data_IF_577571609178
#
_entry.id   IF_577571609178
#
_cell.length_a   1.000
_cell.length_b   1.000
_cell.length_c   1.000
_cell.angle_alpha   90.00
_cell.angle_beta   90.00
_cell.angle_gamma   90.00
#
_symmetry.space_group_name_H-M   'P 1'
#
loop_
_entity.id
_entity.type
_entity.pdbx_description
1 polymer ?
#
# COMPACT_ATOMS: atom_id res chain seq x y z
N UNK A 1 5.97 -2.22 -44.58
CA UNK A 1 6.27 -2.62 -43.62
C UNK A 1 7.44 -3.42 -43.65
N UNK A 2 8.22 -3.29 -42.89
CA UNK A 2 8.98 -4.44 -43.26
C UNK A 2 8.83 -5.26 -42.13
N UNK A 3 8.84 -6.68 -42.82
CA UNK A 3 8.94 -8.53 -41.99
C UNK A 3 9.44 -8.31 -40.83
N UNK A 4 10.72 -7.66 -40.06
CA UNK A 4 11.13 -7.15 -39.07
C UNK A 4 10.44 -6.79 -38.07
N UNK A 5 9.67 -5.30 -38.33
CA UNK A 5 9.22 -4.72 -37.58
C UNK A 5 7.57 -5.38 -37.20
N UNK A 6 7.07 -6.27 -37.74
CA UNK A 6 5.89 -7.01 -37.72
C UNK A 6 6.06 -8.26 -36.74
N UNK A 7 7.60 -8.28 -36.64
CA UNK A 7 7.96 -9.56 -35.63
C UNK A 7 8.14 -9.12 -34.43
N UNK A 8 8.82 -7.59 -33.91
CA UNK A 8 9.26 -6.30 -32.60
C UNK A 8 7.97 -6.51 -31.81
N UNK A 9 6.82 -6.14 -33.25
CA UNK A 9 5.85 -5.66 -32.30
C UNK A 9 4.76 -6.86 -31.76
N UNK A 10 5.41 -8.67 -32.49
CA UNK A 10 5.05 -10.04 -31.61
C UNK A 10 5.45 -9.62 -30.58
N UNK A 11 6.48 -9.60 -31.08
CA UNK A 11 7.57 -10.39 -29.12
C UNK A 11 7.50 -9.21 -28.32
N UNK A 12 6.64 -7.72 -28.41
CA UNK A 12 6.78 -6.53 -27.08
C UNK A 12 5.78 -7.36 -26.95
N UNK A 13 4.65 -7.81 -28.00
CA UNK A 13 2.68 -8.27 -26.80
C UNK A 13 2.97 -9.29 -26.17
N UNK A 14 4.37 -10.34 -26.78
CA UNK A 14 4.18 -12.02 -25.95
C UNK A 14 4.90 -11.26 -24.00
N UNK A 15 6.11 -10.38 -24.47
CA UNK A 15 6.95 -9.97 -22.98
C UNK A 15 5.59 -9.02 -22.52
N UNK A 16 4.74 -8.27 -23.17
CA UNK A 16 3.71 -7.58 -22.12
C UNK A 16 2.70 -8.42 -21.81
N UNK A 17 2.53 -9.54 -22.36
CA UNK A 17 1.07 -10.56 -21.73
C UNK A 17 1.82 -11.56 -20.76
N UNK A 18 3.45 -12.15 -20.89
CA UNK A 18 3.84 -12.58 -20.14
C UNK A 18 4.01 -11.66 -18.60
N UNK A 19 4.70 -10.73 -18.51
CA UNK A 19 4.59 -9.45 -17.29
C UNK A 19 3.18 -9.21 -16.87
N UNK A 20 2.24 -8.56 -17.46
CA UNK A 20 0.85 -9.16 -16.89
C UNK A 20 0.22 -10.08 -16.43
N UNK A 21 0.81 -11.21 -17.07
CA UNK A 21 0.10 -13.23 -15.99
C UNK A 21 1.12 -13.02 -15.17
N UNK A 22 2.21 -12.80 -15.30
CA UNK A 22 3.35 -13.20 -14.06
C UNK A 22 2.95 -12.10 -12.97
N UNK A 23 2.99 -10.72 -13.20
CA UNK A 23 2.66 -9.40 -12.06
C UNK A 23 1.53 -9.51 -11.49
N UNK A 24 0.36 -10.02 -12.30
CA UNK A 24 -0.99 -10.89 -11.79
C UNK A 24 -1.09 -11.51 -10.68
N UNK A 25 -0.16 -12.85 -10.94
CA UNK A 25 -0.43 -13.85 -10.00
C UNK A 25 0.34 -13.56 -9.00
N UNK A 26 1.66 -12.88 -8.86
CA UNK A 26 2.14 -12.06 -8.26
C UNK A 26 1.61 -11.22 -7.07
N UNK A 27 0.74 -10.17 -7.34
CA UNK A 27 -0.03 -9.27 -7.07
C UNK A 27 -0.65 -10.18 -5.91
N UNK A 28 -1.82 -11.14 -7.01
CA UNK A 28 -2.55 -11.82 -5.91
C UNK A 28 -2.34 -12.44 -5.04
N UNK A 29 -1.26 -13.45 -4.75
CA UNK A 29 -0.29 -13.79 -4.03
C UNK A 29 -0.15 -12.96 -2.66
N UNK A 30 0.84 -11.76 -3.27
CA UNK A 30 0.97 -10.64 -2.22
C UNK A 30 -0.63 -9.96 -0.85
N UNK A 31 -1.41 -10.00 -2.40
CA UNK A 31 -2.61 -9.26 -1.34
C UNK A 31 -3.39 -10.86 -0.08
N UNK A 32 -3.36 -11.54 -0.73
CA UNK A 32 -3.51 -12.83 -0.02
C UNK A 32 -2.78 -12.83 1.30
N UNK A 33 -1.02 -12.45 1.16
CA UNK A 33 -0.23 -12.35 2.65
C UNK A 33 -0.93 -11.37 3.39
N UNK A 34 -0.96 -10.10 2.88
CA UNK A 34 -1.52 -8.90 3.17
C UNK A 34 -2.57 -9.06 3.83
N UNK A 35 -3.64 -9.97 3.42
CA UNK A 35 -5.09 -9.98 4.47
C UNK A 35 -4.66 -10.98 5.35
N UNK A 36 -3.77 -12.15 5.05
CA UNK A 36 -3.63 -13.26 6.32
C UNK A 36 -2.82 -12.25 7.16
N UNK A 37 -2.01 -11.49 7.38
CA UNK A 37 -0.84 -10.72 7.80
C UNK A 37 -2.33 -9.41 8.55
N UNK A 38 -2.92 -8.86 7.63
CA UNK A 38 -3.83 -7.95 8.73
C UNK A 38 -4.94 -9.03 9.44
N UNK A 39 -5.37 -10.06 8.98
CA UNK A 39 -6.44 -11.01 10.31
C UNK A 39 -5.61 -11.03 11.50
N UNK A 40 -4.79 -11.84 11.20
CA UNK A 40 -3.80 -12.63 12.14
C UNK A 40 -3.68 -10.99 13.45
N UNK A 41 -2.85 -10.11 12.87
CA UNK A 41 -2.80 -9.31 13.96
C UNK A 41 -3.65 -8.51 14.59
N UNK A 42 -4.81 -8.45 13.87
CA UNK A 42 -5.80 -8.15 14.78
C UNK A 42 -6.48 -9.20 15.97
N UNK A 43 -6.23 -10.25 15.43
CA UNK A 43 -6.54 -11.24 16.42
C UNK A 43 -5.72 -11.44 17.64
N UNK A 44 -4.23 -11.43 17.44
CA UNK A 44 -3.25 -11.19 18.44
C UNK A 44 -3.70 -9.82 19.40
N UNK A 45 -4.38 -8.80 18.23
CA UNK A 45 -4.50 -7.85 19.58
C UNK A 45 -5.32 -7.46 20.38
N UNK A 46 -6.40 -8.28 19.49
CA UNK A 46 -8.12 -8.22 20.26
C UNK A 46 -7.89 -9.40 21.52
N UNK A 47 -7.12 -10.25 21.59
CA UNK A 47 -6.75 -11.29 22.77
C UNK A 47 -5.87 -10.31 23.65
N UNK A 48 -5.23 -9.65 23.16
CA UNK A 48 -4.57 -8.77 24.18
C UNK A 48 -5.00 -7.00 24.40
N UNK A 49 -6.35 -7.25 23.95
CA UNK A 49 -7.38 -5.73 24.16
C UNK A 49 -6.95 -5.59 25.45
N UNK A 50 -6.58 -3.78 26.42
CA UNK A 50 -6.62 -3.74 27.21
C UNK A 50 -8.10 -4.02 28.30
N UNK A 51 -9.31 -3.39 26.96
CA UNK A 51 -10.73 -3.88 27.56
C UNK A 51 -11.26 -4.89 28.42
N UNK A 52 -10.80 -5.79 27.53
CA UNK A 52 -11.30 -7.59 27.91
C UNK A 52 -10.26 -8.14 28.93
N UNK A 53 -8.73 -7.59 28.87
CA UNK A 53 -8.40 -8.43 29.93
C UNK A 53 -8.15 -7.58 31.47
N UNK A 54 -8.86 -6.24 31.12
CA UNK A 54 -9.01 -5.05 32.53
C UNK A 54 -10.49 -5.79 33.13
N UNK A 55 -11.38 -5.90 32.26
CA UNK A 55 -12.92 -6.57 32.78
C UNK A 55 -12.93 -7.96 33.48
N UNK A 56 -11.81 -8.54 32.67
CA UNK A 56 -11.55 -10.37 32.62
C UNK A 56 -11.18 -10.70 34.15
N UNK A 57 -12.58 -11.11 35.06
CA UNK A 57 -12.23 -11.46 36.32
C UNK A 57 -11.11 -12.21 36.45
N UNK A 58 -11.35 -13.19 35.86
CA UNK A 58 -10.55 -14.65 36.12
C UNK A 58 -8.95 -14.13 35.78
N UNK A 59 -8.58 -13.21 35.40
CA UNK A 59 -6.97 -12.83 35.39
C UNK A 59 -7.11 -11.93 36.79
N UNK A 60 -7.96 -11.33 37.24
CA UNK A 60 -7.80 -10.83 38.74
C UNK A 60 -7.70 -11.29 39.68
N UNK A 61 -8.23 -12.95 39.51
CA UNK A 61 -8.50 -14.15 40.55
C UNK A 61 -6.78 -14.99 40.36
N UNK A 62 -6.95 -15.80 39.15
CA UNK A 62 -6.08 -16.84 39.14
C UNK A 62 -4.52 -16.27 38.34
N UNK A 63 -4.25 -14.49 37.98
CA UNK A 63 -3.44 -13.72 38.03
C UNK A 63 -2.78 -14.73 36.46
N UNK A 64 -1.14 -15.04 37.02
CA UNK A 64 -0.01 -15.14 35.92
C UNK A 64 -0.36 -16.00 35.21
N UNK A 65 -1.20 -17.14 35.37
CA UNK A 65 -1.22 -18.35 34.55
C UNK A 65 -2.51 -18.28 33.52
N UNK A 66 -3.18 -17.03 33.76
CA UNK A 66 -4.33 -17.43 32.77
C UNK A 66 -4.11 -16.23 32.08
N UNK A 67 -3.47 -15.08 32.26
CA UNK A 67 -2.25 -14.21 31.39
C UNK A 67 -1.53 -15.02 30.48
N UNK A 68 -1.05 -16.17 30.81
CA UNK A 68 0.27 -16.80 30.10
C UNK A 68 -0.56 -17.69 29.37
N UNK A 69 -1.97 -18.33 29.57
CA UNK A 69 -2.41 -19.23 28.11
C UNK A 69 -3.11 -17.90 27.10
N UNK A 70 -3.54 -17.32 27.40
CA UNK A 70 -3.87 -16.08 26.56
C UNK A 70 -2.58 -15.55 25.97
N UNK A 71 -1.44 -15.32 26.31
CA UNK A 71 -0.15 -15.25 25.79
C UNK A 71 0.17 -15.82 24.61
N UNK A 72 0.22 -17.34 24.75
CA UNK A 72 0.27 -18.62 24.52
C UNK A 72 -0.12 -18.41 22.94
N UNK A 73 -1.45 -18.22 23.28
CA UNK A 73 -2.86 -18.50 22.16
C UNK A 73 -2.51 -16.87 21.02
N UNK A 74 -1.91 -15.90 21.80
CA UNK A 74 -1.55 -14.66 21.22
C UNK A 74 -0.09 -14.86 20.16
N UNK A 75 0.62 -14.96 20.97
CA UNK A 75 2.10 -15.20 19.98
C UNK A 75 1.82 -16.62 18.88
N UNK A 76 0.98 -17.30 19.17
CA UNK A 76 0.67 -18.25 18.08
C UNK A 76 0.42 -17.28 16.47
N UNK A 77 -0.80 -16.21 16.79
CA UNK A 77 -1.25 -15.14 15.89
C UNK A 77 -0.70 -14.38 15.53
N UNK A 78 0.12 -13.99 16.60
CA UNK A 78 1.96 -13.12 15.69
C UNK A 78 2.90 -13.93 14.92
N UNK A 79 3.27 -15.17 15.57
CA UNK A 79 3.84 -16.09 14.48
C UNK A 79 3.57 -16.00 13.04
N UNK A 80 2.09 -16.30 13.06
CA UNK A 80 1.45 -16.03 11.89
C UNK A 80 1.36 -15.24 11.01
N UNK A 81 0.94 -14.18 11.65
CA UNK A 81 1.15 -12.57 10.87
C UNK A 81 2.63 -12.67 10.80
N UNK A 82 3.61 -12.48 11.26
CA UNK A 82 5.46 -12.45 10.66
C UNK A 82 5.54 -13.10 9.95
N UNK A 83 5.29 -14.04 9.72
CA UNK A 83 5.78 -15.26 8.59
C UNK A 83 4.41 -14.45 7.30
N UNK A 84 3.24 -14.32 7.14
CA UNK A 84 2.43 -13.79 6.12
C UNK A 84 3.10 -12.69 6.05
N UNK A 85 3.85 -11.87 6.87
CA UNK A 85 4.60 -10.43 6.35
C UNK A 85 5.97 -10.50 6.10
N UNK A 86 6.90 -11.64 6.07
CA UNK A 86 7.97 -12.01 5.55
C UNK A 86 8.00 -12.55 4.21
N UNK A 87 6.90 -13.38 4.10
CA UNK A 87 6.37 -13.94 2.74
C UNK A 87 5.60 -12.67 1.70
N UNK A 88 4.82 -12.32 1.94
CA UNK A 88 4.87 -10.41 1.42
C UNK A 88 6.01 -9.70 0.74
N UNK A 89 6.55 -9.62 1.93
CA UNK A 89 7.99 -8.77 1.25
C UNK A 89 9.09 -9.59 0.21
N UNK A 90 8.98 -11.18 0.89
CA UNK A 90 9.67 -11.64 -0.48
C UNK A 90 8.94 -11.65 -1.82
N UNK A 91 7.78 -11.71 -1.85
CA UNK A 91 6.65 -11.68 -3.14
C UNK A 91 7.05 -10.53 -3.74
N UNK A 92 7.30 -9.00 -3.07
CA UNK A 92 7.38 -7.59 -3.01
C UNK A 92 8.61 -7.51 -4.02
N UNK A 93 10.12 -7.98 -3.25
CA UNK A 93 11.20 -8.42 -4.42
C UNK A 93 11.35 -9.25 -5.30
N UNK A 94 10.17 -9.94 -5.39
CA UNK A 94 10.11 -11.10 -7.28
C UNK A 94 9.47 -9.84 -7.44
N UNK A 95 8.37 -8.90 -7.62
CA UNK A 95 7.38 -8.21 -8.30
C UNK A 95 8.32 -7.31 -8.59
N UNK A 96 9.52 -6.53 -8.16
CA UNK A 96 9.81 -5.55 -8.32
C UNK A 96 11.90 -6.22 -9.29
N UNK A 97 12.41 -6.91 -8.59
CA UNK A 97 12.90 -7.82 -9.74
C UNK A 97 12.56 -7.92 -10.85
N UNK A 98 11.04 -8.74 -10.99
CA UNK A 98 10.40 -8.68 -12.55
C UNK A 98 10.11 -7.72 -13.34
N UNK A 99 9.62 -6.26 -12.07
CA UNK A 99 9.68 -5.54 -13.01
C UNK A 99 10.66 -4.40 -13.39
N UNK A 100 11.83 -4.34 -12.97
CA UNK A 100 12.98 -4.36 -13.55
C UNK A 100 13.62 -4.72 -14.82
N UNK A 101 13.39 -5.92 -14.65
CA UNK A 101 14.00 -6.76 -15.86
C UNK A 101 13.31 -6.08 -16.96
N UNK A 102 11.82 -6.32 -16.85
CA UNK A 102 10.68 -5.64 -18.01
C UNK A 102 10.70 -4.51 -18.21
N UNK A 103 11.44 -3.77 -17.46
CA UNK A 103 12.32 -2.51 -17.66
C UNK A 103 13.34 -2.16 -18.38
N UNK A 104 14.18 -3.10 -18.00
CA UNK A 104 15.94 -3.40 -19.14
C UNK A 104 15.14 -3.92 -20.35
N UNK A 105 14.50 -4.63 -20.43
CA UNK A 105 14.25 -5.32 -21.81
C UNK A 105 13.52 -4.56 -22.94
N UNK A 106 12.24 -3.75 -21.83
CA UNK A 106 11.37 -3.08 -22.74
C UNK A 106 12.47 -1.61 -22.98
N UNK A 107 13.06 -0.99 -22.75
CA UNK A 107 14.37 0.51 -22.97
C UNK A 107 15.32 -0.68 -23.59
N UNK A 108 16.10 -1.45 -23.46
CA UNK A 108 17.48 -1.89 -24.00
C UNK A 108 17.40 -2.93 -25.55
N UNK A 109 15.95 -3.45 -25.29
CA UNK A 109 16.09 -4.33 -26.51
C UNK A 109 15.30 -4.26 -27.44
N UNK A 110 14.68 -2.67 -27.20
CA UNK A 110 14.24 -2.34 -27.89
C UNK A 110 14.64 -1.35 -28.57
N UNK A 111 15.71 -0.49 -28.32
CA UNK A 111 17.30 0.32 -28.29
C UNK A 111 17.40 0.70 -29.74
N UNK A 112 17.11 2.20 -30.75
CA UNK A 112 17.21 2.15 -31.76
C UNK A 112 16.04 1.95 -33.20
N UNK A 113 14.45 1.30 -32.68
CA UNK A 113 13.53 1.09 -33.33
C UNK A 113 13.21 2.17 -33.58
N UNK A 114 12.38 2.35 -34.49
CA UNK A 114 11.69 3.70 -34.95
C UNK A 114 10.70 3.87 -33.80
N UNK A 115 10.15 2.84 -33.29
CA UNK A 115 8.93 3.12 -32.15
C UNK A 115 9.97 3.16 -30.64
N UNK A 116 10.71 3.15 -30.78
CA UNK A 116 11.47 2.86 -29.09
C UNK A 116 10.93 3.52 -28.03
N UNK A 117 10.74 4.80 -28.35
CA UNK A 117 9.87 5.69 -27.18
C UNK A 117 8.60 5.09 -26.80
N UNK A 118 7.72 4.76 -27.55
CA UNK A 118 6.33 3.70 -27.56
C UNK A 118 6.54 2.87 -26.53
N UNK A 119 7.65 1.89 -26.72
CA UNK A 119 7.46 0.86 -25.72
C UNK A 119 8.34 1.25 -24.76
N UNK A 120 9.03 2.08 -24.67
CA UNK A 120 9.64 2.52 -23.43
C UNK A 120 8.58 3.17 -22.40
N UNK A 121 7.54 3.83 -23.02
CA UNK A 121 6.23 4.76 -22.38
C UNK A 121 4.98 3.56 -22.12
N UNK A 122 5.03 2.84 -22.62
CA UNK A 122 4.29 1.70 -22.41
C UNK A 122 4.57 0.68 -21.41
N UNK A 123 5.88 0.35 -21.48
CA UNK A 123 6.76 -0.77 -20.38
C UNK A 123 6.13 0.47 -19.05
N UNK A 124 6.84 1.75 -19.08
CA UNK A 124 6.67 2.49 -17.86
C UNK A 124 5.14 2.22 -17.25
N UNK A 125 4.37 2.66 -18.21
CA UNK A 125 2.88 2.80 -17.82
C UNK A 125 2.47 1.31 -17.13
N UNK A 126 2.80 0.27 -17.70
CA UNK A 126 1.90 -1.33 -17.03
C UNK A 126 2.73 -1.45 -15.72
N UNK A 127 4.02 -0.98 -15.17
CA UNK A 127 4.57 -1.05 -14.00
C UNK A 127 4.19 0.06 -12.75
N UNK A 128 3.95 1.21 -13.70
CA UNK A 128 3.29 2.16 -12.94
C UNK A 128 1.36 1.58 -13.01
N UNK A 129 0.53 0.83 -13.35
CA UNK A 129 -0.55 0.17 -13.41
C UNK A 129 -0.05 -0.93 -11.82
N UNK A 130 0.47 -1.62 -12.16
CA UNK A 130 1.24 -2.62 -11.07
C UNK A 130 1.20 -2.35 -9.50
N UNK A 131 2.16 -1.06 -9.34
CA UNK A 131 2.45 -0.41 -8.03
C UNK A 131 1.23 0.14 -7.94
N UNK A 132 0.16 0.72 -8.54
CA UNK A 132 -0.77 1.61 -8.32
C UNK A 132 -1.71 0.35 -7.47
N UNK A 133 -2.10 -0.71 -8.07
CA UNK A 133 -3.17 -1.62 -7.74
C UNK A 133 -2.48 -2.11 -6.54
N UNK A 134 -1.21 -2.62 -6.63
CA UNK A 134 -0.60 -2.96 -4.49
C UNK A 134 -0.64 -2.34 -3.88
N UNK A 135 -0.17 -0.43 -4.21
CA UNK A 135 -0.42 0.58 -3.37
C UNK A 135 -1.71 1.03 -2.34
N UNK A 136 -2.63 0.56 -3.44
CA UNK A 136 -3.99 0.93 -3.31
C UNK A 136 -4.41 -0.12 -2.27
N UNK A 137 -4.41 -1.28 -2.44
CA UNK A 137 -4.94 -2.13 -2.14
C UNK A 137 -4.00 -3.29 -0.32
N UNK A 138 -2.88 -3.08 -0.24
CA UNK A 138 -1.91 -3.34 0.70
C UNK A 138 -2.16 -2.31 1.98
N UNK A 139 -1.83 -3.06 3.16
CA UNK A 139 -1.88 -2.13 4.06
C UNK A 139 -0.44 -0.61 4.26
N UNK A 140 -0.56 0.56 3.93
CA UNK A 140 0.34 1.26 3.82
C UNK A 140 0.90 1.42 5.53
N UNK A 141 0.26 1.74 6.43
CA UNK A 141 1.02 2.16 7.64
C UNK A 141 0.23 1.20 8.89
N UNK A 142 0.82 1.09 10.05
CA UNK A 142 0.66 0.42 11.14
C UNK A 142 0.59 1.50 12.14
N UNK A 143 -0.31 1.34 13.24
CA UNK A 143 -0.11 2.20 14.29
C UNK A 143 -0.40 1.30 15.37
N UNK A 144 0.09 1.04 16.48
CA UNK A 144 -0.01 0.68 17.65
C UNK A 144 -0.14 1.61 19.35
N UNK A 145 -1.17 1.65 20.02
CA UNK A 145 -0.22 2.20 21.42
C UNK A 145 -0.44 1.27 22.82
N UNK A 146 0.36 0.79 23.21
CA UNK A 146 0.40 -0.74 24.16
C UNK A 146 1.19 0.21 25.02
N UNK A 147 0.75 -0.80 26.46
CA UNK A 147 1.24 -0.97 27.21
C UNK A 147 1.94 -2.28 27.99
N UNK A 148 3.61 -2.04 28.53
CA UNK A 148 4.12 -3.45 28.86
C UNK A 148 3.78 -3.49 30.72
N UNK A 149 3.68 -4.52 31.02
CA UNK A 149 3.60 -5.05 32.23
C UNK A 149 2.60 -3.91 33.48
N UNK A 150 1.87 -3.60 32.93
CA UNK A 150 0.45 -2.62 33.77
C UNK A 150 0.64 -3.30 34.64
N UNK A 151 1.09 -2.33 35.86
CA UNK A 151 0.75 -2.39 37.16
C UNK A 151 -0.57 -1.52 37.36
N UNK A 152 -1.54 -1.84 37.78
CA UNK A 152 -2.90 -1.19 38.56
C UNK A 152 -3.12 -1.15 40.19
N UNK A 153 -2.49 -0.15 40.66
CA UNK A 153 -2.57 -0.24 42.38
C UNK A 153 -3.85 -0.08 42.89
N UNK A 154 -3.92 -0.94 43.38
CA UNK A 154 -5.26 -0.83 44.06
C UNK A 154 -5.35 -0.52 45.67
N UNK A 155 -5.14 0.17 46.09
CA UNK A 155 -4.83 0.47 47.77
C UNK A 155 -6.00 0.80 48.57
N UNK A 156 -6.62 0.08 49.36
CA UNK A 156 -7.93 0.24 50.25
C UNK A 156 -7.30 0.14 51.50
N UNK A 157 -7.90 1.06 52.42
CA UNK A 157 -8.02 0.97 53.77
C UNK A 157 -9.82 0.31 54.60
N UNK A 158 -9.62 -0.45 54.98
CA UNK A 158 -10.62 -1.11 56.09
C UNK A 158 -11.05 0.22 57.18
N UNK A 159 -11.74 1.26 57.26
CA UNK A 159 -11.68 2.27 58.38
C UNK A 159 -11.74 1.64 59.75
N UNK A 160 -12.64 0.16 59.43
CA UNK A 160 -13.09 -0.45 60.84
C UNK A 160 -12.11 -1.27 61.82
N UNK A 161 -10.95 -1.78 60.97
CA UNK A 161 -9.89 -2.24 61.68
C UNK A 161 -8.60 -1.59 60.79
N UNK A 162 -8.22 -0.64 60.60
CA UNK A 162 -7.07 -0.10 59.99
C UNK A 162 -5.98 -0.67 59.40
N UNK A 163 -6.80 -1.98 58.91
CA UNK A 163 -6.07 -2.68 57.82
C UNK A 163 -5.83 -2.21 56.47
N UNK A 164 -4.75 -2.02 55.92
CA UNK A 164 -4.21 -1.64 54.85
C UNK A 164 -4.37 -2.86 53.80
N UNK A 165 -5.33 -2.69 52.95
CA UNK A 165 -5.75 -3.93 51.36
C UNK A 165 -4.54 -3.56 50.43
N UNK A 166 -3.71 -4.03 50.10
CA UNK A 166 -2.89 -3.86 48.57
C UNK A 166 -3.49 -5.30 47.66
N UNK A 167 -4.15 -4.60 46.48
CA UNK A 167 -4.82 -5.76 45.64
C UNK A 167 -3.97 -5.29 44.47
N UNK A 168 -2.95 -4.41 44.61
CA UNK A 168 -2.37 -4.14 43.23
C UNK A 168 -2.44 -5.15 42.48
N UNK A 169 -2.44 -4.99 41.41
CA UNK A 169 -2.22 -6.18 39.89
C UNK A 169 -1.40 -5.75 38.93
N UNK A 170 -0.43 -6.22 38.86
CA UNK A 170 0.29 -7.09 37.87
C UNK A 170 0.26 -7.53 36.11
N UNK A 171 -0.56 -6.85 35.46
CA UNK A 171 -0.82 -7.52 34.09
C UNK A 171 0.16 -7.80 33.04
N UNK A 172 0.87 -8.89 32.77
CA UNK A 172 2.28 -8.98 32.39
C UNK A 172 2.28 -8.88 30.93
N UNK A 173 2.84 -8.80 30.40
CA UNK A 173 2.95 -9.12 28.77
C UNK A 173 2.45 -7.11 27.89
N UNK A 174 2.22 -7.09 27.12
CA UNK A 174 1.97 -6.19 26.05
C UNK A 174 0.16 -6.01 26.54
N UNK A 175 -0.27 -4.52 26.38
CA UNK A 175 -2.04 -4.57 26.83
C UNK A 175 -1.99 -3.35 25.79
N UNK A 176 -2.73 -3.71 24.53
CA UNK A 176 -2.90 -2.74 23.45
C UNK A 176 -4.44 -1.79 23.67
N UNK A 177 -3.91 -0.63 23.88
CA UNK A 177 -5.06 0.17 23.84
C UNK A 177 -5.77 0.35 22.65
N UNK A 178 -4.54 0.51 21.47
CA UNK A 178 -5.68 1.23 19.98
C UNK A 178 -4.21 0.13 19.45
N UNK A 179 -4.94 -0.39 18.05
CA UNK A 179 -4.19 -0.97 16.83
C UNK A 179 -5.04 -0.44 15.68
N UNK A 180 -4.31 -0.61 14.87
CA UNK A 180 -4.61 -0.17 13.46
C UNK A 180 -4.03 -0.12 12.01
N UNK A 181 -4.49 -1.17 11.60
CA UNK A 181 -3.31 -1.35 10.26
C UNK A 181 -4.47 -1.08 9.01
N UNK A 182 -3.86 -0.21 8.11
CA UNK A 182 -5.22 0.12 6.89
C UNK A 182 -4.66 0.41 5.56
N UNK A 183 -5.21 -0.12 4.94
CA UNK A 183 -4.85 0.53 3.45
C UNK A 183 -5.67 1.45 2.36
N UNK A 184 -5.27 1.73 1.71
CA UNK A 184 -6.31 2.85 0.82
C UNK A 184 -7.61 2.65 0.98
N UNK A 185 -7.97 1.33 0.37
CA UNK A 185 -9.06 1.03 -0.02
C UNK A 185 -9.90 0.35 1.31
N UNK A 186 -9.24 -0.01 2.50
CA UNK A 186 -10.18 -0.07 3.99
C UNK A 186 -10.46 1.71 4.48
N UNK A 187 -9.69 2.44 4.02
CA UNK A 187 -9.75 3.89 4.66
C UNK A 187 -11.14 4.51 3.90
N UNK A 188 -10.85 4.34 2.44
CA UNK A 188 -11.68 4.47 1.83
C UNK A 188 -13.67 3.89 2.47
N UNK A 189 -13.44 2.71 2.15
CA UNK A 189 -14.09 1.83 2.96
C UNK A 189 -15.36 2.30 4.31
N UNK A 190 -14.11 2.46 5.26
CA UNK A 190 -14.57 2.60 6.67
C UNK A 190 -15.53 4.42 6.70
N UNK A 191 -14.04 5.48 5.77
CA UNK A 191 -15.30 6.51 5.35
C UNK A 191 -16.45 6.65 5.27
N UNK A 192 -16.63 5.91 3.78
CA UNK A 192 -18.39 5.77 3.47
C UNK A 192 -19.07 5.19 4.44
N UNK A 193 -18.41 3.95 4.90
CA UNK A 193 -19.90 3.52 5.96
C UNK A 193 -19.72 4.02 7.49
N UNK A 194 -18.96 4.90 8.03
CA UNK A 194 -18.71 6.03 9.29
C UNK A 194 -19.43 7.03 8.85
N UNK A 195 -20.15 7.58 6.96
CA UNK A 195 -20.81 8.41 6.79
C UNK A 195 -20.10 9.80 6.24
N UNK A 196 -19.10 9.59 5.91
CA UNK A 196 -18.29 10.75 5.66
C UNK A 196 -18.35 10.67 4.33
N UNK A 197 -18.97 10.74 3.65
CA UNK A 197 -19.37 10.60 1.95
C UNK A 197 -18.28 11.79 1.03
N UNK A 198 -17.90 12.67 1.60
CA UNK A 198 -16.99 13.98 1.31
C UNK A 198 -15.86 14.03 0.92
N UNK A 199 -15.28 13.10 2.40
CA UNK A 199 -14.25 12.95 2.30
C UNK A 199 -13.43 11.46 1.89
N UNK A 200 -14.37 10.30 1.63
CA UNK A 200 -14.16 9.26 0.89
C UNK A 200 -14.24 9.02 -0.16
N UNK A 201 -14.91 10.33 -1.19
CA UNK A 201 -15.18 10.59 -2.41
C UNK A 201 -13.93 11.16 -2.70
N UNK A 202 -13.72 12.39 -2.50
CA UNK A 202 -12.02 13.03 -2.22
C UNK A 202 -11.20 12.18 -2.74
N UNK A 203 -10.79 10.66 -1.29
CA UNK A 203 -9.84 10.17 -1.43
C UNK A 203 -10.01 9.05 -2.74
N UNK A 204 -10.97 8.46 -2.65
CA UNK A 204 -11.45 7.57 -3.71
C UNK A 204 -10.66 8.58 -5.10
N UNK A 205 -11.29 9.68 -5.41
CA UNK A 205 -11.22 10.30 -6.58
C UNK A 205 -9.84 10.70 -7.18
N UNK A 206 -9.32 11.04 -5.98
CA UNK A 206 -7.56 11.98 -6.35
C UNK A 206 -6.62 10.47 -6.07
N UNK A 207 -7.06 9.52 -5.46
CA UNK A 207 -5.72 8.34 -5.04
C UNK A 207 -6.06 7.23 -5.92
N UNK A 208 -7.28 6.65 -6.60
CA UNK A 208 -7.75 5.70 -7.56
C UNK A 208 -8.10 5.93 -9.09
N UNK A 209 -9.37 7.21 -9.06
CA UNK A 209 -9.67 7.02 -10.21
C UNK A 209 -9.08 7.96 -10.66
N UNK A 210 -8.47 8.93 -10.25
CA UNK A 210 -7.82 9.91 -11.21
C UNK A 210 -6.48 9.59 -11.96
N UNK A 211 -5.63 8.60 -11.17
CA UNK A 211 -4.82 7.58 -11.82
C UNK A 211 -4.61 6.97 -12.54
N UNK A 212 -5.82 5.52 -12.37
CA UNK A 212 -6.68 5.36 -13.31
C UNK A 212 -6.86 5.78 -14.84
N UNK A 213 -7.68 6.79 -14.69
CA UNK A 213 -8.30 7.39 -15.56
C UNK A 213 -6.59 7.84 -16.16
N UNK A 214 -5.77 8.38 -15.53
CA UNK A 214 -4.58 9.00 -16.47
C UNK A 214 -3.40 7.92 -16.87
N UNK A 215 -3.81 6.39 -16.30
CA UNK A 215 -2.85 5.52 -16.68
C UNK A 215 -3.80 4.95 -18.27
N UNK A 216 -4.87 4.83 -18.00
CA UNK A 216 -6.04 4.29 -19.25
C UNK A 216 -6.04 4.91 -20.22
N UNK A 217 -5.57 6.40 -20.11
CA UNK A 217 -5.68 7.29 -21.62
C UNK A 217 -4.55 7.64 -22.05
N UNK A 218 -3.24 7.37 -21.16
CA UNK A 218 -1.92 7.18 -21.49
C UNK A 218 -1.77 6.01 -22.60
N UNK A 219 -2.17 4.72 -22.03
CA UNK A 219 -2.18 3.74 -22.74
C UNK A 219 -2.84 3.77 -24.10
N UNK A 220 -4.34 4.23 -23.84
CA UNK A 220 -5.02 4.32 -25.14
C UNK A 220 -4.84 5.24 -26.38
N UNK A 221 -4.01 6.39 -25.96
CA UNK A 221 -3.22 6.97 -27.10
C UNK A 221 -1.80 6.98 -27.36
N UNK A 222 -1.26 5.63 -26.97
CA UNK A 222 0.04 4.93 -27.01
C UNK A 222 -0.38 3.60 -27.98
N UNK A 223 -1.84 2.80 -27.79
CA UNK A 223 -2.43 1.89 -28.71
C UNK A 223 -2.96 2.74 -29.95
N UNK A 224 -3.76 3.30 -30.13
CA UNK A 224 -4.26 3.72 -30.88
C UNK A 224 -4.40 5.15 -31.74
N UNK A 225 -3.90 5.01 -32.88
CA UNK A 225 -3.59 6.00 -33.55
C UNK A 225 -4.75 7.14 -33.78
N UNK A 226 -6.13 7.09 -33.69
CA UNK A 226 -7.34 7.48 -33.94
C UNK A 226 -6.62 8.74 -32.79
N UNK A 227 -6.85 8.24 -31.29
CA UNK A 227 -6.55 8.63 -30.48
C UNK A 227 -5.43 9.83 -30.09
N UNK A 228 -4.28 9.67 -30.45
CA UNK A 228 -2.81 10.21 -30.81
C UNK A 228 -2.82 11.43 -31.33
N UNK A 229 -3.72 11.91 -32.39
CA UNK A 229 -4.14 13.03 -33.07
C UNK A 229 -4.75 14.20 -32.19
N UNK A 230 -5.91 13.14 -31.10
CA UNK A 230 -6.44 14.55 -30.25
C UNK A 230 -5.47 15.51 -29.49
N UNK A 231 -4.99 16.28 -29.74
CA UNK A 231 -4.40 17.28 -28.94
C UNK A 231 -5.67 17.78 -27.75
N UNK A 232 -6.61 17.83 -27.54
CA UNK A 232 -7.47 17.54 -26.65
C UNK A 232 -7.00 16.88 -25.34
N UNK A 233 -7.27 15.30 -26.23
CA UNK A 233 -6.82 13.93 -25.16
C UNK A 233 -5.71 14.02 -24.59
N UNK A 234 -4.47 14.57 -24.98
CA UNK A 234 -3.46 14.96 -24.36
C UNK A 234 -3.41 15.96 -23.63
N UNK A 235 -3.87 17.49 -24.06
CA UNK A 235 -3.86 18.28 -22.41
C UNK A 235 -4.99 17.95 -21.66
N UNK A 236 -5.71 16.79 -21.78
CA UNK A 236 -6.52 16.72 -21.06
C UNK A 236 -5.65 15.68 -19.87
N UNK A 237 -4.96 14.70 -20.20
CA UNK A 237 -4.18 13.85 -19.51
C UNK A 237 -3.11 14.50 -18.67
N UNK A 238 -2.43 15.89 -19.11
CA UNK A 238 -1.56 16.48 -19.02
C UNK A 238 -2.06 17.33 -17.94
N UNK A 239 -3.64 17.85 -17.73
CA UNK A 239 -4.23 18.70 -16.77
C UNK A 239 -4.39 17.59 -15.73
N UNK A 240 -5.19 16.59 -16.08
CA UNK A 240 -5.29 15.07 -14.78
C UNK A 240 -3.88 14.91 -13.83
N UNK A 241 -2.90 14.89 -14.55
CA UNK A 241 -1.48 14.71 -14.21
C UNK A 241 -1.02 15.83 -13.07
N UNK A 242 -1.63 17.04 -13.56
CA UNK A 242 -1.25 17.89 -12.24
C UNK A 242 -2.20 17.98 -11.28
N UNK A 243 -3.41 17.24 -11.47
CA UNK A 243 -4.59 17.26 -10.70
C UNK A 243 -4.44 16.16 -10.06
N UNK A 244 -3.64 15.39 -10.11
CA UNK A 244 -3.45 13.86 -9.39
C UNK A 244 -2.68 14.32 -8.50
N UNK A 245 -2.86 14.69 -6.98
CA UNK A 245 -2.51 15.01 -5.62
C UNK A 245 -1.69 13.57 -4.99
N UNK A 246 -1.67 12.74 -5.87
CA UNK A 246 -1.21 10.92 -5.04
C UNK A 246 0.34 11.59 -4.28
N UNK A 247 1.09 12.37 -4.75
CA UNK A 247 2.17 12.95 -4.32
C UNK A 247 1.59 13.68 -3.21
N UNK A 248 0.85 14.62 -2.72
CA UNK A 248 0.13 15.50 -1.23
C UNK A 248 -0.22 14.21 -0.29
N UNK A 249 -0.85 13.58 -0.86
CA UNK A 249 -1.23 12.41 0.13
C UNK A 249 -0.29 11.29 0.60
N UNK A 250 0.72 11.03 0.09
CA UNK A 250 1.98 10.89 0.65
C UNK A 250 2.91 11.21 1.10
N UNK A 251 2.77 13.00 0.95
CA UNK A 251 3.28 13.56 2.05
C UNK A 251 2.65 13.44 3.30
N UNK A 252 1.17 13.63 3.56
CA UNK A 252 0.21 13.69 4.44
C UNK A 252 0.15 12.32 4.84
N UNK A 253 0.49 11.21 4.53
CA UNK A 253 0.88 10.08 5.64
C UNK A 253 2.62 10.16 6.07
N UNK A 254 3.61 10.72 5.63
CA UNK A 254 4.58 10.66 6.18
C UNK A 254 4.16 11.84 7.23
N UNK A 255 3.53 12.83 6.89
CA UNK A 255 3.38 13.71 8.14
C UNK A 255 2.23 12.97 9.36
N UNK A 256 1.60 12.01 9.13
CA UNK A 256 0.45 11.84 10.36
C UNK A 256 1.29 10.37 10.92
N UNK A 257 3.05 9.84 10.08
CA UNK A 257 3.34 9.15 10.74
C UNK A 257 4.70 9.47 11.45
N UNK A 258 5.11 10.73 10.84
CA UNK A 258 5.93 11.12 12.36
C UNK A 258 5.12 12.04 13.09
N UNK A 259 4.14 12.28 13.06
CA UNK A 259 3.66 13.23 14.64
C UNK A 259 3.22 11.74 15.57
N UNK A 260 2.52 10.48 15.10
CA UNK A 260 2.58 9.28 15.71
C UNK A 260 3.73 9.15 16.60
N UNK A 261 5.03 9.43 15.63
CA UNK A 261 6.26 8.54 16.23
C UNK A 261 6.88 9.09 17.13
N UNK A 262 6.71 10.87 17.03
CA UNK A 262 6.99 11.82 17.90
C UNK A 262 5.85 11.78 19.39
N UNK A 263 4.62 11.47 19.21
CA UNK A 263 3.59 11.06 20.51
C UNK A 263 4.18 10.38 21.86
N UNK A 264 4.60 10.86 22.31
CA UNK A 264 4.78 10.34 23.68
C UNK A 264 3.48 10.93 24.32
N UNK A 265 2.95 10.21 24.48
CA UNK A 265 1.77 10.03 25.90
C UNK A 265 2.03 10.36 26.97
N UNK A 266 1.53 11.86 27.56
CA UNK A 266 2.77 12.81 28.38
C UNK A 266 2.60 12.09 29.66
N UNK A 267 3.10 12.40 30.60
CA UNK A 267 4.04 12.19 32.05
C UNK A 267 3.82 11.14 32.68
N UNK A 268 3.04 9.58 31.81
CA UNK A 268 2.81 8.51 32.22
C UNK A 268 3.43 7.71 31.63
N UNK A 269 4.58 7.45 31.97
CA UNK A 269 5.92 6.56 31.26
C UNK A 269 5.31 4.78 31.45
N UNK A 270 4.51 4.88 30.93
CA UNK A 270 3.19 3.62 30.83
C UNK A 270 2.98 3.19 29.21
N UNK A 271 2.84 4.20 28.05
CA UNK A 271 2.62 3.67 27.10
C UNK A 271 3.27 3.92 25.97
N UNK A 272 3.07 2.45 25.21
CA UNK A 272 4.29 3.06 24.46
C UNK A 272 3.56 3.44 22.88
N UNK A 273 3.95 4.03 22.17
CA UNK A 273 3.44 4.12 20.85
C UNK A 273 4.11 3.20 19.82
N UNK A 274 4.17 2.31 19.12
CA UNK A 274 4.50 1.78 17.93
C UNK A 274 4.00 2.40 16.41
N UNK A 275 4.84 2.77 15.47
CA UNK A 275 4.24 3.25 14.14
C UNK A 275 5.39 2.55 12.68
N UNK A 276 4.79 2.04 12.34
CA UNK A 276 5.90 1.31 11.14
C UNK A 276 4.83 1.35 9.84
N UNK A 277 6.09 1.45 8.65
CA UNK A 277 5.34 1.53 7.21
C UNK A 277 5.39 -0.10 6.60
N UNK A 278 4.51 -0.02 6.11
CA UNK A 278 4.02 -1.49 5.36
C UNK A 278 4.63 -1.16 3.98
N UNK A 279 4.17 -2.41 2.88
CA UNK A 279 4.81 -2.66 1.82
C UNK A 279 3.38 -1.49 0.54
N UNK A 280 2.35 -1.50 0.95
CA UNK A 280 1.73 -0.30 0.23
C UNK A 280 1.93 0.89 -0.03
N UNK A 281 2.47 1.40 1.21
CA UNK A 281 3.08 3.10 1.18
C UNK A 281 4.38 2.98 0.05
N UNK A 282 5.44 1.92 0.22
CA UNK A 282 6.38 1.84 -0.94
C UNK A 282 6.18 1.89 -2.44
N UNK A 283 5.12 1.24 -2.18
CA UNK A 283 4.32 0.90 -3.87
C UNK A 283 3.46 2.05 -4.29
N UNK A 284 2.80 2.50 -3.42
CA UNK A 284 1.95 3.77 -3.78
C UNK A 284 3.34 5.16 -4.57
N UNK A 285 4.06 4.96 -3.53
CA UNK A 285 5.30 6.03 -3.53
C UNK A 285 6.03 5.97 -4.89
N UNK A 286 6.04 4.50 -5.21
CA UNK A 286 6.69 4.03 -6.50
C UNK A 286 6.08 4.64 -7.89
N UNK A 287 4.72 3.75 -7.43
CA UNK A 287 3.67 4.60 -8.21
C UNK A 287 3.83 5.99 -8.89
N UNK A 288 3.30 7.18 -7.46
CA UNK A 288 4.07 8.84 -8.18
C UNK A 288 5.03 8.52 -8.76
N UNK A 289 6.58 8.43 -8.50
CA UNK A 289 7.35 8.73 -9.41
C UNK A 289 7.41 7.97 -10.52
N UNK A 290 6.74 6.56 -10.90
CA UNK A 290 6.90 6.31 -11.96
C UNK A 290 5.76 6.49 -13.14
N UNK A 291 4.74 7.43 -12.67
CA UNK A 291 3.65 7.94 -13.15
C UNK A 291 4.16 9.51 -13.23
N UNK A 292 4.95 9.94 -12.63
CA UNK A 292 5.54 11.43 -13.39
C UNK A 292 6.64 11.05 -14.90
N UNK A 293 7.55 10.32 -14.57
CA UNK A 293 8.65 9.61 -15.54
C UNK A 293 7.34 9.40 -16.69
N UNK A 294 6.81 8.30 -16.82
CA UNK A 294 6.08 8.11 -17.70
C UNK A 294 5.17 9.36 -18.58
N UNK A 295 4.88 10.10 -17.50
CA UNK A 295 4.60 11.16 -18.31
C UNK A 295 5.56 12.20 -19.12
N UNK A 296 6.39 12.06 -18.76
CA UNK A 296 7.31 12.55 -19.72
C UNK A 296 8.31 12.26 -20.80
N UNK A 297 7.99 11.14 -20.92
CA UNK A 297 8.37 9.90 -22.01
C UNK A 297 7.25 10.16 -23.14
N UNK A 298 6.06 10.04 -22.71
CA UNK A 298 4.78 9.98 -23.09
C UNK A 298 4.81 11.28 -24.13
N UNK A 299 5.26 12.05 -23.62
CA UNK A 299 5.05 13.71 -24.37
C UNK A 299 6.28 13.34 -25.57
N UNK A 300 7.69 12.70 -25.29
CA UNK A 300 8.32 12.48 -26.43
C UNK A 300 7.79 11.55 -27.48
N UNK A 301 7.17 10.43 -26.87
CA UNK A 301 6.93 9.49 -27.71
C UNK A 301 5.85 9.91 -28.72
N UNK A 302 4.75 10.54 -28.02
CA UNK A 302 3.60 11.26 -28.92
C UNK A 302 4.46 12.01 -29.96
N UNK A 303 4.91 13.11 -29.73
CA UNK A 303 5.34 14.41 -30.66
C UNK A 303 6.95 12.82 -31.88
N UNK A 304 7.37 11.90 -31.20
CA UNK A 304 7.70 11.23 -32.31
C UNK A 304 7.18 10.27 -33.43
N UNK A 305 6.51 9.73 -32.69
CA UNK A 305 5.22 9.17 -33.54
C UNK A 305 4.78 9.96 -34.83
N UNK A 306 4.36 11.09 -34.06
CA UNK A 306 3.55 12.34 -35.36
C UNK A 306 4.91 12.36 -36.65
N UNK A 307 6.09 12.74 -35.62
CA UNK A 307 7.00 13.09 -37.28
C UNK A 307 7.18 11.91 -38.06
N UNK A 308 7.47 10.52 -37.58
CA UNK A 308 7.59 9.58 -38.32
C UNK A 308 6.14 9.36 -39.16
N UNK A 309 4.51 9.66 -38.52
CA UNK A 309 3.35 9.40 -39.56
C UNK A 309 3.71 10.66 -40.36
N UNK A 310 3.95 12.18 -40.88
CA UNK A 310 4.91 12.89 -41.63
C UNK A 310 6.03 12.44 -42.61
N UNK A 311 6.70 11.68 -42.40
CA UNK A 311 7.68 11.37 -42.92
C UNK A 311 7.11 10.20 -43.56
N UNK A 312 6.65 9.25 -43.28
CA UNK A 312 5.76 7.95 -43.84
C UNK A 312 4.31 8.00 -44.40
N UNK A 313 4.09 8.88 -44.98
CA UNK A 313 2.44 8.56 -44.85
C UNK A 313 1.63 7.32 -45.45
N UNK A 314 1.01 6.73 -44.75
CA UNK A 314 0.73 5.16 -45.17
C UNK A 314 -0.68 5.44 -46.40
N UNK A 315 0.07 5.41 -47.73
CA UNK A 315 -1.32 5.26 -48.69
C UNK A 315 -2.38 4.45 -48.53
N UNK A 316 -3.39 5.55 -47.94
CA UNK A 316 -4.68 4.85 -47.66
C UNK A 316 -4.83 3.96 -49.06
#
# INVERSE_FOLDING_TARGET
MSKIYKNRIRIFRLLLMVYLIVSGAVIFMQLRQGHIFKTEMKSYVDQLNFEDRLLNAKEWILGANESREKRIEADEHLMLASEALTQERNLSVILALFALLFLWVGTMGFKGDLHEARFRAITLVVISLSCLIVGVMLPMMEMGAFSENLTIPIKGTIPLIDYEIDLSREFTGRMYYYYQSKSIADLIYMLFHSGNYVVGIAILSFSVLLPLAKLSLTTLQLLNKKYRHHSKLYAFVSYIGKWSMADVFVVGCFLAYLSFYNMKPGNTDKIDTEVSTLAGMYYFLAYCVLSIVSSTFLGKAIKKELELEKEFPENN
#
